data_IF_755643815952
#
_entry.id   IF_755643815952
#
_cell.length_a   1.000
_cell.length_b   1.000
_cell.length_c   1.000
_cell.angle_alpha   90.00
_cell.angle_beta   90.00
_cell.angle_gamma   90.00
#
_symmetry.space_group_name_H-M   'P 1'
#
loop_
_entity.id
_entity.type
_entity.pdbx_description
1 polymer ?
#
# COMPACT_ATOMS: atom_id res chain seq x y z
N UNK A 1 15.92 3.21 -17.68
CA UNK A 1 16.07 4.67 -17.59
C UNK A 1 14.52 5.00 -17.45
N UNK A 2 14.23 5.98 -16.40
CA UNK A 2 12.42 6.38 -16.39
C UNK A 2 12.32 7.42 -17.22
N UNK A 3 11.24 7.13 -17.42
CA UNK A 3 10.41 7.62 -18.51
C UNK A 3 9.58 8.74 -17.71
N UNK A 4 9.81 9.68 -17.78
CA UNK A 4 9.04 10.83 -16.63
C UNK A 4 7.72 10.92 -17.23
N UNK A 5 7.01 11.56 -16.33
CA UNK A 5 5.39 11.09 -16.20
C UNK A 5 4.65 11.80 -17.61
N UNK A 6 3.72 11.24 -17.81
CA UNK A 6 3.05 11.35 -19.02
C UNK A 6 1.77 12.04 -18.94
N UNK A 7 0.51 11.97 -19.58
CA UNK A 7 -0.95 11.95 -19.79
C UNK A 7 -1.37 10.63 -19.30
N UNK A 8 -1.20 9.76 -19.86
CA UNK A 8 -1.47 8.33 -19.27
C UNK A 8 -0.81 7.98 -17.82
N UNK A 9 0.24 8.34 -17.26
CA UNK A 9 0.30 8.67 -15.79
C UNK A 9 -0.45 9.67 -15.41
N UNK A 10 -0.96 10.47 -15.62
CA UNK A 10 -1.85 11.69 -14.88
C UNK A 10 -3.37 11.18 -14.98
N UNK A 11 -3.90 10.38 -16.18
CA UNK A 11 -4.77 9.24 -15.80
C UNK A 11 -5.24 8.70 -14.71
N UNK A 12 -3.87 7.84 -15.05
CA UNK A 12 -3.81 6.53 -13.97
C UNK A 12 -3.84 7.02 -12.55
N UNK A 13 -3.49 7.87 -11.96
CA UNK A 13 -2.95 8.61 -11.16
C UNK A 13 -4.62 9.31 -10.37
N UNK A 14 -4.81 10.19 -11.12
CA UNK A 14 -6.15 10.49 -10.74
C UNK A 14 -7.51 9.69 -10.67
N UNK A 15 -7.91 8.78 -11.21
CA UNK A 15 -8.59 6.93 -11.29
C UNK A 15 -8.10 6.58 -9.95
N UNK A 16 -6.65 6.44 -9.45
CA UNK A 16 -6.17 6.28 -7.97
C UNK A 16 -6.62 7.19 -6.95
N UNK A 17 -6.36 8.36 -7.36
CA UNK A 17 -7.00 8.85 -6.16
C UNK A 17 -8.51 9.46 -6.01
N UNK A 18 -9.26 8.97 -6.82
CA UNK A 18 -10.61 9.24 -6.84
C UNK A 18 -10.82 7.61 -6.16
N UNK A 19 -10.51 6.55 -6.09
CA UNK A 19 -10.53 5.58 -4.94
C UNK A 19 -9.73 5.80 -3.54
N UNK A 20 -8.99 6.10 -4.02
CA UNK A 20 -7.96 6.51 -1.90
C UNK A 20 -9.09 7.75 -1.36
N UNK A 21 -10.07 8.30 -2.00
CA UNK A 21 -10.50 9.15 -1.23
C UNK A 21 -12.29 8.88 -1.38
N UNK A 22 -12.07 7.33 -1.42
CA UNK A 22 -13.83 6.74 -1.76
C UNK A 22 -14.03 6.59 -0.39
N UNK A 23 -15.06 6.70 0.43
CA UNK A 23 -15.07 6.10 1.55
C UNK A 23 -15.03 4.76 2.18
N UNK A 24 -15.02 4.00 1.36
CA UNK A 24 -14.53 2.90 1.81
C UNK A 24 -12.59 2.66 2.23
N UNK A 25 -11.85 3.25 1.13
CA UNK A 25 -10.26 3.47 1.36
C UNK A 25 -10.45 4.88 2.45
N UNK A 26 -10.96 5.55 2.58
CA UNK A 26 -10.81 6.69 4.05
C UNK A 26 -11.30 6.05 5.15
N UNK A 27 -12.34 4.86 5.00
CA UNK A 27 -12.39 4.19 6.74
C UNK A 27 -11.30 3.47 6.67
N UNK A 28 -10.55 2.72 5.54
CA UNK A 28 -9.62 1.11 5.95
C UNK A 28 -8.60 2.57 6.63
N UNK A 29 -8.01 3.80 5.75
CA UNK A 29 -6.93 4.27 6.21
C UNK A 29 -6.80 4.72 7.88
N UNK A 30 -8.21 5.14 8.50
CA UNK A 30 -8.26 5.69 9.46
C UNK A 30 -8.43 4.52 10.46
N UNK A 31 -9.15 3.80 9.90
CA UNK A 31 -8.81 2.13 11.21
C UNK A 31 -7.38 1.68 10.94
N UNK A 32 -6.55 1.87 9.51
CA UNK A 32 -5.62 1.24 10.09
C UNK A 32 -4.30 2.18 10.92
N UNK A 33 -4.72 3.49 11.07
CA UNK A 33 -4.25 4.46 12.04
C UNK A 33 -4.25 4.17 13.46
N UNK A 34 -5.26 3.05 13.92
CA UNK A 34 -5.68 2.75 15.22
C UNK A 34 -4.25 1.86 15.85
N UNK A 35 -4.14 0.66 14.25
CA UNK A 35 -3.51 -0.72 14.37
C UNK A 35 -2.03 -0.35 15.08
N UNK A 36 -1.88 -0.63 15.99
CA UNK A 36 -0.22 -1.08 16.29
C UNK A 36 0.35 -1.53 15.43
N UNK A 37 2.08 -1.35 15.37
CA UNK A 37 2.80 -1.94 14.35
C UNK A 37 3.28 -3.00 14.64
N UNK A 38 3.51 -4.07 13.93
CA UNK A 38 3.88 -5.19 14.01
C UNK A 38 2.96 -6.34 14.72
N UNK A 39 1.73 -6.23 14.62
CA UNK A 39 0.35 -7.71 14.95
C UNK A 39 0.88 -8.62 13.98
N UNK A 40 1.30 -9.62 14.56
CA UNK A 40 1.03 -10.67 13.88
C UNK A 40 -0.72 -10.83 13.42
N UNK A 41 -0.73 -12.48 12.15
CA UNK A 41 -2.28 -12.48 11.99
C UNK A 41 -2.64 -13.38 12.76
N UNK A 42 -2.18 -14.00 13.94
CA UNK A 42 -3.25 -14.66 15.28
C UNK A 42 -3.76 -13.29 15.82
N UNK A 43 -2.87 -12.18 16.18
CA UNK A 43 -3.43 -10.91 17.13
C UNK A 43 -4.46 -10.55 16.11
N UNK A 44 -4.07 -10.06 15.27
CA UNK A 44 -4.64 -9.07 14.26
C UNK A 44 -6.52 -9.60 14.20
N UNK A 45 -6.62 -11.12 13.94
CA UNK A 45 -7.67 -12.15 13.56
C UNK A 45 -8.38 -12.40 15.00
N UNK A 46 -7.55 -12.50 16.03
CA UNK A 46 -8.49 -12.41 17.40
C UNK A 46 -8.90 -11.72 17.57
N UNK A 47 -8.64 -10.02 17.42
CA UNK A 47 -9.52 -9.28 17.53
C UNK A 47 -10.28 -9.08 16.70
N UNK A 48 -9.99 -8.91 15.19
CA UNK A 48 -11.04 -8.28 14.12
C UNK A 48 -10.82 -10.04 13.22
N UNK A 49 -11.85 -10.23 13.61
CA UNK A 49 -12.02 -12.11 12.75
C UNK A 49 -12.58 -11.38 11.90
N UNK A 50 -12.04 -12.66 10.63
CA UNK A 50 -12.68 -12.68 9.42
C UNK A 50 -14.11 -12.31 9.02
N UNK A 51 -14.40 -11.30 8.69
CA UNK A 51 -15.57 -10.92 8.15
C UNK A 51 -15.66 -9.68 8.88
N UNK A 52 -15.35 -9.85 9.86
CA UNK A 52 -15.48 -8.04 10.47
C UNK A 52 -15.16 -6.94 9.82
N UNK A 53 -15.66 -5.77 10.42
CA UNK A 53 -15.63 -4.92 9.40
C UNK A 53 -13.92 -4.16 9.62
N UNK A 54 -13.57 -4.67 11.10
CA UNK A 54 -11.78 -4.29 10.75
C UNK A 54 -11.19 -5.27 9.96
N UNK A 55 -11.60 -5.98 9.71
CA UNK A 55 -10.91 -7.52 8.84
C UNK A 55 -11.23 -6.98 7.50
N UNK A 56 -12.23 -6.22 7.05
CA UNK A 56 -12.44 -6.17 5.66
C UNK A 56 -11.36 -4.15 5.50
N UNK A 57 -11.50 -3.63 6.68
CA UNK A 57 -10.94 -2.62 6.46
C UNK A 57 -9.10 -3.12 5.80
N UNK A 58 -8.70 -4.10 6.72
CA UNK A 58 -7.34 -4.33 6.70
C UNK A 58 -7.13 -4.66 5.14
N UNK A 59 -8.05 -5.32 4.58
CA UNK A 59 -7.88 -5.80 2.96
C UNK A 59 -8.08 -4.91 2.08
N UNK A 60 -8.97 -3.97 2.86
CA UNK A 60 -9.05 -3.00 1.59
C UNK A 60 -8.25 -2.13 1.28
N UNK A 61 -7.45 -1.68 2.66
CA UNK A 61 -6.11 -0.85 1.90
C UNK A 61 -5.30 -1.64 1.54
N UNK A 62 -4.99 -2.73 1.84
CA UNK A 62 -3.61 -3.92 0.94
C UNK A 62 -3.59 -3.82 -0.02
N UNK A 63 -5.32 -4.14 -0.44
CA UNK A 63 -5.57 -4.22 -1.95
C UNK A 63 -5.03 -3.08 -3.00
N UNK A 64 -5.28 -1.63 -2.26
CA UNK A 64 -5.49 -0.43 -2.86
C UNK A 64 -3.70 -0.86 -3.04
N UNK A 65 -3.19 -0.67 -1.88
CA UNK A 65 -1.72 -0.25 -2.22
C UNK A 65 -1.16 -1.98 -3.79
N UNK A 66 -1.09 -2.88 -3.08
CA UNK A 66 -1.09 -3.93 -3.91
C UNK A 66 -1.35 -3.43 -5.56
N UNK A 67 -2.25 -2.54 -5.69
CA UNK A 67 -2.68 -2.19 -6.82
C UNK A 67 -1.64 -1.22 -7.45
N UNK A 68 -1.47 0.04 -6.70
CA UNK A 68 -0.69 1.08 -6.77
C UNK A 68 1.19 0.17 -6.87
N UNK A 69 1.11 -0.65 -6.01
CA UNK A 69 2.56 -1.06 -5.94
C UNK A 69 2.84 -1.98 -7.59
N UNK A 70 1.72 -2.80 -7.63
CA UNK A 70 1.76 -2.92 -9.41
C UNK A 70 2.21 -2.39 -10.71
N UNK A 71 1.21 -1.24 -10.43
CA UNK A 71 1.34 -0.46 -11.44
C UNK A 71 2.96 0.91 -11.53
N UNK A 72 3.46 0.74 -10.33
CA UNK A 72 4.65 1.00 -10.27
C UNK A 72 5.55 0.03 -10.50
N UNK A 73 5.44 -1.23 -10.39
CA UNK A 73 6.33 -2.25 -10.45
C UNK A 73 6.70 -2.66 -12.11
N UNK A 74 5.37 -2.48 -12.67
CA UNK A 74 5.18 -2.26 -14.49
C UNK A 74 5.44 -1.56 -14.93
N UNK A 75 6.02 -0.26 -14.57
CA UNK A 75 6.42 0.86 -15.34
C UNK A 75 4.76 1.47 -16.04
N UNK A 76 3.91 1.46 -15.21
CA UNK A 76 2.75 1.92 -15.85
C UNK A 76 2.44 3.36 -14.99
N UNK A 77 2.93 3.20 -13.79
CA UNK A 77 2.86 4.59 -13.03
C UNK A 77 3.86 5.84 -12.87
N UNK A 78 4.46 6.60 -13.12
CA UNK A 78 5.68 6.96 -12.91
C UNK A 78 5.70 7.68 -10.84
N UNK A 79 6.45 6.70 -10.25
CA UNK A 79 7.17 7.40 -9.17
C UNK A 79 7.05 8.88 -8.76
N UNK A 80 7.67 9.43 -9.46
CA UNK A 80 7.94 11.17 -9.51
C UNK A 80 6.45 11.62 -9.77
N UNK A 81 5.41 11.42 -10.08
CA UNK A 81 4.30 12.06 -10.36
C UNK A 81 3.38 11.22 -8.72
N UNK A 82 3.56 10.14 -8.79
CA UNK A 82 2.59 9.51 -7.60
C UNK A 82 3.25 9.92 -5.93
N UNK A 83 4.57 9.96 -5.99
CA UNK A 83 5.29 10.44 -4.72
C UNK A 83 5.26 11.82 -4.41
N UNK A 84 5.01 12.66 -5.67
CA UNK A 84 5.42 13.82 -5.17
C UNK A 84 4.14 14.56 -4.94
N UNK A 85 3.01 13.96 -5.60
CA UNK A 85 1.82 14.62 -6.44
C UNK A 85 1.08 14.60 -5.26
N UNK A 86 0.84 12.81 -4.43
CA UNK A 86 -0.70 12.62 -4.26
C UNK A 86 -0.01 11.62 -2.60
N UNK A 87 1.13 11.03 -2.91
CA UNK A 87 0.81 9.53 -1.98
C UNK A 87 2.11 9.50 -1.07
N UNK A 88 1.55 9.65 0.42
CA UNK A 88 2.95 9.44 0.85
C UNK A 88 3.20 8.06 1.17
N UNK A 89 4.45 7.46 1.67
CA UNK A 89 4.75 5.98 1.96
C UNK A 89 3.62 5.12 2.19
N UNK A 90 3.55 3.95 1.77
CA UNK A 90 2.38 3.34 2.18
C UNK A 90 2.79 2.41 3.59
N UNK A 91 1.89 2.57 4.34
CA UNK A 91 2.08 2.04 6.09
C UNK A 91 2.73 0.50 6.23
N UNK A 92 3.33 0.27 5.72
CA UNK A 92 4.10 -1.15 5.20
C UNK A 92 4.45 -1.44 6.79
N UNK A 93 5.14 -0.97 7.32
CA UNK A 93 5.62 -1.13 9.01
C UNK A 93 4.62 -2.00 9.85
N UNK A 94 3.12 -1.20 9.58
CA UNK A 94 1.57 -1.47 10.52
C UNK A 94 1.75 -2.73 9.83
N UNK A 95 1.09 -3.64 8.72
CA UNK A 95 0.82 -4.55 8.24
C UNK A 95 2.35 -5.80 8.38
N UNK A 96 3.53 -5.11 7.94
CA UNK A 96 4.13 -5.97 7.70
C UNK A 96 3.88 -7.46 8.12
N UNK A 97 3.84 -7.78 9.83
CA UNK A 97 4.24 -9.32 10.20
C UNK A 97 3.01 -9.93 9.98
N UNK A 98 1.42 -8.94 9.40
CA UNK A 98 0.66 -9.68 9.33
C UNK A 98 0.77 -10.43 7.82
N UNK A 99 1.37 -9.85 7.03
CA UNK A 99 1.51 -10.34 5.90
C UNK A 99 2.57 -11.44 6.00
N UNK A 100 3.77 -11.32 6.55
CA UNK A 100 4.91 -12.16 6.36
C UNK A 100 4.15 -13.66 6.98
N UNK A 101 3.26 -13.21 8.31
CA UNK A 101 2.43 -14.89 8.48
C UNK A 101 1.91 -15.47 7.31
N UNK A 102 1.03 -14.94 6.32
CA UNK A 102 0.25 -15.01 5.51
C UNK A 102 1.31 -15.99 4.36
N UNK A 103 2.42 -15.13 4.02
CA UNK A 103 3.61 -15.83 3.36
C UNK A 103 3.78 -17.49 3.59
N UNK A 104 4.05 -17.41 4.92
CA UNK A 104 4.66 -18.50 5.20
C UNK A 104 3.20 -19.66 5.44
N UNK A 105 1.95 -18.99 6.30
CA UNK A 105 1.30 -20.12 6.15
C UNK A 105 0.47 -20.39 5.07
N UNK A 106 0.21 -19.81 3.68
CA UNK A 106 -0.05 -20.18 2.52
C UNK A 106 0.90 -20.64 1.54
N UNK A 107 1.75 -20.85 2.23
CA UNK A 107 3.12 -21.34 1.12
C UNK A 107 3.31 -20.29 0.21
N UNK A 108 3.35 -18.91 0.41
CA UNK A 108 3.45 -17.93 -0.69
C UNK A 108 4.18 -16.76 -0.61
N UNK A 109 5.43 -16.30 -0.81
CA UNK A 109 6.15 -15.88 -1.27
C UNK A 109 5.96 -14.10 -1.02
N UNK A 110 5.18 -14.27 -2.29
CA UNK A 110 4.26 -12.87 -3.23
C UNK A 110 3.53 -12.39 -2.22
N UNK A 111 2.60 -13.03 -1.13
CA UNK A 111 2.01 -12.53 -0.88
C UNK A 111 2.56 -10.68 -0.29
N UNK A 112 1.28 -9.72 -0.66
CA UNK A 112 2.17 -8.53 -0.62
C UNK A 112 3.39 -7.94 -0.77
N UNK A 113 3.71 -8.52 -1.87
CA UNK A 113 5.60 -8.43 -2.63
C UNK A 113 4.67 -6.56 -3.20
N UNK A 114 3.90 -6.31 -3.94
CA UNK A 114 3.78 -5.19 -4.38
C UNK A 114 3.38 -4.11 -3.29
N UNK A 115 2.79 -4.21 -2.27
CA UNK A 115 3.08 -3.30 -1.00
C UNK A 115 4.39 -2.59 -0.73
N UNK A 116 5.15 -3.91 -0.30
CA UNK A 116 6.48 -3.84 0.37
C UNK A 116 6.80 -3.01 -0.52
N UNK A 117 6.64 -3.44 -2.18
CA UNK A 117 7.67 -2.95 -3.04
C UNK A 117 7.21 -1.13 -3.36
N UNK A 118 5.92 -0.87 -3.49
CA UNK A 118 5.68 0.57 -3.51
C UNK A 118 6.38 1.44 -1.76
N UNK A 119 6.26 0.85 -0.35
CA UNK A 119 7.05 1.11 0.41
C UNK A 119 8.57 1.39 0.26
N UNK A 120 9.19 1.08 0.05
CA UNK A 120 10.46 0.53 -0.55
C UNK A 120 11.22 2.10 -1.80
N UNK A 121 10.40 1.73 -2.84
CA UNK A 121 10.24 2.73 -3.83
C UNK A 121 10.14 4.51 -2.49
N UNK A 122 8.94 4.26 -2.01
CA UNK A 122 8.35 5.64 -1.63
C UNK A 122 9.41 5.93 -0.91
N UNK A 123 9.97 5.20 0.04
CA UNK A 123 10.97 5.93 1.18
C UNK A 123 12.70 6.34 -0.05
N UNK A 124 12.89 5.58 -0.75
CA UNK A 124 13.93 5.71 -1.51
C UNK A 124 14.05 7.37 -2.31
N UNK A 125 12.73 7.22 -2.62
CA UNK A 125 12.51 8.88 -3.31
C UNK A 125 12.37 9.65 -2.31
N UNK A 126 11.79 9.84 -1.09
CA UNK A 126 12.07 10.39 -0.16
C UNK A 126 13.75 10.80 0.72
N UNK A 127 14.17 10.12 0.52
CA UNK A 127 15.43 10.66 1.03
C UNK A 127 16.10 10.43 -0.51
N UNK A 128 16.28 10.17 -1.65
CA UNK A 128 16.36 10.88 -2.94
C UNK A 128 16.38 12.72 -2.76
N UNK A 129 14.94 12.97 -2.43
CA UNK A 129 14.60 14.61 -2.63
C UNK A 129 15.33 15.12 -1.10
N UNK A 130 15.55 14.59 -0.18
CA UNK A 130 16.15 15.07 0.49
C UNK A 130 17.70 15.67 0.80
N UNK A 131 18.37 14.59 -0.57
CA UNK A 131 19.59 14.74 -0.82
C UNK A 131 19.87 15.79 -2.09
N UNK A 132 18.65 15.70 -2.67
CA UNK A 132 19.20 16.92 -4.16
C UNK A 132 18.58 17.81 -3.62
#
# INVERSE_FOLDING_TARGET
MDKGPDRVDAGILLQLLQIYLSPPVVAARGFWRTLPAGLSKAELEAKYPAGSEGHNNVFTLLYFWETVGGLLKQGLLSEELAFDTVFDAPPWPTIEQFVRDIRVERDEPREGENIEYAYERAMKFAAERRSG
#
